data_IF_809339296923
#
_entry.id   IF_809339296923
#
_cell.length_a   1.000
_cell.length_b   1.000
_cell.length_c   1.000
_cell.angle_alpha   90.00
_cell.angle_beta   90.00
_cell.angle_gamma   90.00
#
_symmetry.space_group_name_H-M   'P 1'
#
loop_
_entity.id
_entity.type
_entity.pdbx_description
1 polymer ?
#
# COMPACT_ATOMS: atom_id res chain seq x y z
N UNK A 1 11.88 -36.10 -17.37
CA UNK A 1 12.28 -35.59 -19.09
C UNK A 1 12.96 -36.33 -19.79
N UNK A 2 12.48 -37.10 -20.93
CA UNK A 2 12.92 -38.23 -21.58
C UNK A 2 14.27 -37.59 -22.82
N UNK A 3 15.33 -38.29 -22.60
CA UNK A 3 16.43 -37.67 -23.49
C UNK A 3 16.01 -38.14 -24.83
N UNK A 4 16.23 -37.17 -25.99
CA UNK A 4 15.57 -37.40 -27.32
C UNK A 4 16.84 -38.60 -28.13
N UNK A 5 18.22 -38.54 -27.83
CA UNK A 5 19.11 -39.55 -28.25
C UNK A 5 18.74 -40.65 -27.69
N UNK A 6 18.94 -41.10 -26.74
CA UNK A 6 19.18 -42.08 -26.12
C UNK A 6 17.60 -42.74 -25.25
N UNK A 7 17.28 -41.99 -24.84
CA UNK A 7 15.40 -42.75 -24.39
C UNK A 7 15.55 -42.82 -22.95
N UNK A 8 16.79 -42.43 -22.33
CA UNK A 8 16.89 -42.39 -20.96
C UNK A 8 16.18 -41.20 -20.16
N UNK A 9 15.64 -41.58 -18.93
CA UNK A 9 14.18 -40.85 -18.32
C UNK A 9 15.48 -40.27 -17.41
N UNK A 10 15.39 -38.28 -17.68
CA UNK A 10 16.16 -37.45 -16.68
C UNK A 10 15.22 -36.89 -15.76
N UNK A 11 15.70 -36.53 -14.36
CA UNK A 11 15.52 -35.34 -13.77
C UNK A 11 15.65 -33.86 -14.07
N UNK A 12 14.00 -33.13 -14.14
CA UNK A 12 13.80 -31.81 -14.52
C UNK A 12 15.23 -30.78 -14.68
N UNK A 13 15.70 -31.03 -13.70
CA UNK A 13 17.42 -29.97 -13.42
C UNK A 13 18.34 -30.47 -14.00
N UNK A 14 18.43 -31.04 -14.67
CA UNK A 14 19.59 -31.70 -15.32
C UNK A 14 20.08 -30.96 -16.91
N UNK A 15 21.06 -30.44 -17.06
CA UNK A 15 21.38 -29.97 -18.31
C UNK A 15 21.89 -31.05 -19.36
N UNK A 16 22.49 -32.19 -18.70
CA UNK A 16 22.94 -33.28 -19.48
C UNK A 16 22.60 -34.81 -18.97
N UNK A 17 22.39 -35.22 -20.20
CA UNK A 17 21.68 -37.14 -20.13
C UNK A 17 22.56 -37.56 -19.33
N UNK A 18 22.56 -38.43 -17.96
CA UNK A 18 23.15 -38.93 -17.17
C UNK A 18 23.61 -40.86 -17.58
N UNK A 19 23.05 -40.68 -18.74
CA UNK A 19 23.83 -41.87 -19.41
C UNK A 19 24.47 -42.01 -20.84
N UNK A 20 24.12 -40.94 -21.70
CA UNK A 20 25.02 -40.47 -22.74
C UNK A 20 25.59 -39.75 -23.19
N UNK A 21 25.91 -38.49 -21.94
CA UNK A 21 26.57 -37.37 -21.93
C UNK A 21 26.02 -35.91 -22.70
N UNK A 22 24.50 -36.85 -23.86
CA UNK A 22 23.82 -35.58 -24.62
C UNK A 22 23.29 -34.39 -23.53
N UNK A 23 23.50 -33.25 -24.37
CA UNK A 23 22.87 -32.10 -23.54
C UNK A 23 21.02 -31.96 -24.09
N UNK A 24 20.77 -31.86 -22.75
CA UNK A 24 19.20 -32.35 -22.34
C UNK A 24 18.87 -30.59 -23.06
N UNK A 25 17.52 -30.68 -23.40
CA UNK A 25 16.44 -29.22 -23.67
C UNK A 25 16.58 -28.75 -22.60
N UNK A 26 16.49 -27.38 -22.35
CA UNK A 26 16.30 -26.60 -21.25
C UNK A 26 14.97 -25.96 -21.56
N UNK A 27 14.24 -26.41 -20.62
CA UNK A 27 12.65 -25.59 -20.08
C UNK A 27 13.08 -24.00 -20.37
N UNK A 28 12.29 -23.32 -21.15
CA UNK A 28 12.46 -21.79 -20.80
C UNK A 28 11.70 -21.42 -19.63
N UNK A 29 12.53 -21.20 -18.86
CA UNK A 29 11.70 -20.71 -17.37
C UNK A 29 10.23 -19.46 -18.03
N UNK A 30 9.47 -19.36 -17.90
CA UNK A 30 8.21 -18.47 -17.88
C UNK A 30 8.99 -17.30 -17.34
N UNK A 31 8.93 -16.25 -17.92
CA UNK A 31 8.89 -14.59 -17.58
C UNK A 31 7.91 -14.81 -15.95
N UNK A 32 8.08 -14.61 -14.95
CA UNK A 32 7.51 -14.34 -13.30
C UNK A 32 6.67 -13.50 -13.63
N UNK A 33 5.44 -13.49 -13.61
CA UNK A 33 4.84 -12.27 -13.97
C UNK A 33 4.87 -11.30 -12.84
N UNK A 34 5.56 -9.98 -13.13
CA UNK A 34 5.66 -9.35 -12.18
C UNK A 34 4.31 -8.44 -11.43
N UNK A 35 4.48 -8.73 -9.84
CA UNK A 35 3.46 -8.30 -9.22
C UNK A 35 2.49 -6.83 -9.38
N UNK A 36 1.60 -6.37 -10.55
CA UNK A 36 1.01 -5.27 -10.53
C UNK A 36 0.16 -5.04 -9.31
N UNK A 37 0.91 -3.73 -8.70
CA UNK A 37 -0.11 -3.23 -7.59
C UNK A 37 -1.70 -3.17 -8.39
N UNK A 38 -2.31 -4.05 -7.09
CA UNK A 38 -3.69 -3.63 -7.88
C UNK A 38 -4.30 -2.66 -7.22
N UNK A 39 -5.30 -1.49 -7.94
CA UNK A 39 -6.18 -0.79 -8.25
C UNK A 39 -6.27 -0.25 -6.52
N UNK A 40 -6.74 -1.44 -5.92
CA UNK A 40 -7.04 -1.43 -4.28
C UNK A 40 -6.05 -1.44 -3.55
N UNK A 41 -4.64 -1.31 -3.64
CA UNK A 41 -3.59 -0.70 -2.99
C UNK A 41 -3.72 0.85 -3.26
N UNK A 42 -4.11 1.09 -4.35
CA UNK A 42 -3.90 2.79 -5.01
C UNK A 42 -4.82 3.80 -4.25
N UNK A 43 -5.97 3.18 -4.62
CA UNK A 43 -7.27 4.03 -3.51
C UNK A 43 -6.94 4.13 -2.07
N UNK A 44 -6.49 2.79 -1.62
CA UNK A 44 -6.30 2.86 -0.23
C UNK A 44 -5.13 3.73 0.36
N UNK A 45 -4.14 4.17 -0.43
CA UNK A 45 -3.26 5.34 -0.27
C UNK A 45 -3.65 6.87 -0.40
N UNK A 46 -4.58 6.82 -1.51
CA UNK A 46 -5.02 8.43 -1.86
C UNK A 46 -6.24 8.54 -0.68
N UNK A 47 -6.65 7.36 -0.24
CA UNK A 47 -7.49 7.80 1.34
C UNK A 47 -6.78 8.19 2.22
N UNK A 48 -5.61 7.60 2.67
CA UNK A 48 -4.77 8.04 4.00
C UNK A 48 -3.53 9.31 3.76
N UNK A 49 -3.62 9.50 2.45
CA UNK A 49 -3.18 10.82 2.09
C UNK A 49 -4.05 12.21 2.91
N UNK A 50 -5.21 11.88 1.63
CA UNK A 50 -6.30 12.74 1.94
C UNK A 50 -6.44 12.77 3.93
N UNK A 51 -6.78 12.45 4.28
CA UNK A 51 -7.41 11.70 5.69
C UNK A 51 -6.57 12.64 6.57
N UNK A 52 -5.39 12.24 6.19
CA UNK A 52 -4.08 13.02 6.70
C UNK A 52 -3.82 14.33 6.69
N UNK A 53 -4.23 15.01 5.16
CA UNK A 53 -3.85 16.04 4.40
C UNK A 53 -5.69 16.89 5.59
N UNK A 54 -6.52 16.25 5.95
CA UNK A 54 -7.54 16.75 6.99
C UNK A 54 -7.31 17.22 7.99
N UNK A 55 -6.51 15.85 8.64
CA UNK A 55 -6.09 16.50 10.11
C UNK A 55 -4.69 17.26 10.08
N UNK A 56 -3.87 17.31 9.78
CA UNK A 56 -2.63 18.47 9.70
C UNK A 56 -4.10 20.00 9.37
N UNK A 57 -4.66 19.83 8.36
CA UNK A 57 -4.97 20.83 8.33
C UNK A 57 -6.10 21.57 9.48
N UNK A 58 -6.96 20.51 9.56
CA UNK A 58 -7.41 21.06 10.95
C UNK A 58 -6.41 21.15 12.76
N UNK A 59 -5.36 20.94 12.30
CA UNK A 59 -4.35 21.24 13.34
C UNK A 59 -3.64 23.03 13.14
N UNK A 60 -3.60 23.43 11.85
CA UNK A 60 -2.64 24.71 11.80
C UNK A 60 -4.27 25.74 11.58
N UNK A 61 -5.38 25.06 10.72
CA UNK A 61 -6.10 26.17 10.69
C UNK A 61 -7.22 25.80 11.61
N UNK A 62 -7.46 25.97 12.67
CA UNK A 62 -7.99 25.77 13.44
C UNK A 62 -9.45 26.55 13.57
N UNK A 63 -10.43 25.63 13.83
CA UNK A 63 -12.13 25.54 12.93
C UNK A 63 -12.47 26.76 13.51
N UNK A 64 -12.91 28.35 13.03
CA UNK A 64 -13.34 29.40 13.25
C UNK A 64 -14.55 29.31 12.95
N UNK A 65 -15.42 28.40 14.06
CA UNK A 65 -16.53 28.00 14.01
C UNK A 65 -16.60 29.46 14.83
N UNK A 66 -17.63 30.44 14.64
CA UNK A 66 -18.01 31.58 14.81
C UNK A 66 -19.02 31.03 15.77
N UNK A 67 -18.46 30.97 17.21
CA UNK A 67 -19.55 30.67 18.65
C UNK A 67 -20.98 31.46 18.24
N UNK A 68 -22.38 30.35 18.39
CA UNK A 68 -23.29 31.14 18.20
C UNK A 68 -23.24 31.91 19.44
N UNK A 69 -23.81 33.44 19.24
CA UNK A 69 -23.68 34.34 20.07
C UNK A 69 -25.02 34.47 21.58
N UNK A 70 -25.63 33.55 21.36
CA UNK A 70 -26.66 32.60 22.06
C UNK A 70 -25.62 32.29 23.51
N UNK A 71 -24.38 31.85 23.17
CA UNK A 71 -24.09 31.27 24.63
C UNK A 71 -23.01 32.53 25.37
N UNK A 72 -23.18 33.53 24.92
CA UNK A 72 -22.30 34.68 25.81
C UNK A 72 -22.99 35.29 26.98
N UNK A 73 -23.03 34.22 27.53
CA UNK A 73 -23.24 34.99 28.99
C UNK A 73 -23.10 36.54 29.13
N UNK A 74 -24.42 37.56 29.31
CA UNK A 74 -23.83 38.70 29.71
C UNK A 74 -23.17 38.87 30.69
N UNK A 75 -21.99 39.86 30.28
CA UNK A 75 -21.42 40.24 31.45
C UNK A 75 -21.96 40.75 32.73
N UNK A 76 -21.27 39.47 33.98
CA UNK A 76 -21.92 39.93 35.19
C UNK A 76 -21.57 41.90 35.78
N UNK A 77 -22.64 42.68 36.26
CA UNK A 77 -22.90 43.73 36.57
C UNK A 77 -21.72 44.06 37.71
N UNK A 78 -21.25 45.04 36.88
CA UNK A 78 -19.82 45.36 38.03
C UNK A 78 -20.61 46.32 39.30
N UNK A 79 -21.40 45.56 39.99
CA UNK A 79 -21.52 46.25 41.28
C UNK A 79 -20.01 46.41 41.91
N UNK A 80 -20.33 47.78 41.59
CA UNK A 80 -18.79 48.97 42.66
C UNK A 80 -19.73 49.38 44.04
N UNK A 81 -18.81 48.93 45.19
CA UNK A 81 -19.24 49.12 46.17
C UNK A 81 -19.07 50.45 46.57
N UNK A 82 -20.22 52.21 47.42
CA UNK A 82 -19.96 52.93 47.54
C UNK A 82 -19.69 52.99 48.86
N UNK A 83 -18.19 53.04 49.38
CA UNK A 83 -17.69 53.23 50.02
C UNK A 83 -16.81 54.07 49.98
#
# INVERSE_FOLDING_TARGET
>A
MECPNCGAYNPEDRTQCWKCDDLLPIKKEEPKKANEPGRMGMLTWVVLIVLGAIYLFNQCAGQTLPQPTSMQAPPAPVVRPLI
#
